data_IF_673688867938
#
_entry.id   IF_673688867938
#
_cell.length_a   1.000
_cell.length_b   1.000
_cell.length_c   1.000
_cell.angle_alpha   90.00
_cell.angle_beta   90.00
_cell.angle_gamma   90.00
#
_symmetry.space_group_name_H-M   'P 1'
#
loop_
_entity.id
_entity.type
_entity.pdbx_description
1 polymer ?
#
# COMPACT_ATOMS: atom_id res chain seq x y z
N UNK A 1 14.25 4.80 10.45
CA UNK A 1 15.96 4.83 10.97
C UNK A 1 17.05 4.77 10.29
N UNK A 2 17.34 3.92 9.21
CA UNK A 2 18.20 4.29 7.92
C UNK A 2 19.11 5.34 7.60
N UNK A 3 17.76 5.83 6.87
CA UNK A 3 18.01 7.70 6.34
C UNK A 3 18.66 8.25 7.69
N UNK A 4 18.27 8.69 8.47
CA UNK A 4 18.73 9.39 9.70
C UNK A 4 20.02 8.70 10.34
N UNK A 5 20.16 7.61 10.13
CA UNK A 5 21.45 6.86 10.40
C UNK A 5 22.95 7.22 9.82
N UNK A 6 21.86 7.22 8.17
CA UNK A 6 23.29 7.75 7.18
C UNK A 6 23.47 9.52 7.25
N UNK A 7 22.52 10.22 7.40
CA UNK A 7 22.43 11.54 7.76
C UNK A 7 23.25 11.77 8.86
N UNK A 8 23.57 11.43 9.92
CA UNK A 8 24.04 11.67 11.36
C UNK A 8 26.06 11.05 10.58
N UNK A 9 25.93 10.10 9.65
CA UNK A 9 27.19 9.71 9.74
C UNK A 9 27.95 11.07 8.78
N UNK A 10 27.18 12.35 8.26
CA UNK A 10 27.41 13.12 7.17
C UNK A 10 28.13 14.15 8.13
N UNK A 11 27.79 14.14 9.47
CA UNK A 11 28.27 15.17 10.90
C UNK A 11 27.67 16.20 10.49
N UNK A 12 26.21 16.45 10.74
CA UNK A 12 24.89 17.54 10.75
C UNK A 12 25.56 18.18 11.86
N UNK A 13 24.85 19.82 12.02
CA UNK A 13 25.19 20.53 12.90
C UNK A 13 24.26 20.58 13.70
N UNK A 14 23.14 19.89 13.81
CA UNK A 14 22.30 20.07 14.60
C UNK A 14 21.65 18.44 15.04
N UNK A 15 20.66 18.59 15.51
CA UNK A 15 19.95 16.93 16.33
C UNK A 15 19.08 16.60 14.39
N UNK A 16 19.77 15.19 14.33
CA UNK A 16 18.77 13.92 13.39
C UNK A 16 17.98 13.13 13.61
N UNK A 17 16.51 13.61 13.44
CA UNK A 17 15.54 12.12 14.14
C UNK A 17 15.07 12.15 13.06
N UNK A 18 15.00 10.45 13.01
CA UNK A 18 13.80 10.22 11.63
C UNK A 18 12.12 10.52 11.93
N UNK A 19 11.58 10.75 11.59
CA UNK A 19 10.10 10.75 11.44
C UNK A 19 9.58 10.40 10.90
N UNK A 20 8.65 9.51 10.82
CA UNK A 20 7.72 8.57 9.67
C UNK A 20 6.73 9.77 8.96
N UNK A 21 6.24 9.40 8.13
CA UNK A 21 4.62 10.26 7.73
C UNK A 21 3.96 9.41 8.41
N UNK A 22 2.43 9.80 8.43
CA UNK A 22 1.75 9.80 9.25
C UNK A 22 -0.05 9.96 7.77
N UNK A 23 -0.95 9.39 8.24
CA UNK A 23 -2.22 9.89 7.87
C UNK A 23 -3.26 10.10 8.95
N UNK A 24 -3.95 11.05 8.20
CA UNK A 24 -5.68 11.36 8.89
C UNK A 24 -6.71 10.48 8.68
N UNK A 25 -6.89 9.25 9.84
CA UNK A 25 -8.28 8.66 10.16
C UNK A 25 -9.42 9.46 10.04
N UNK A 26 -9.63 10.52 9.87
CA UNK A 26 -10.42 11.81 9.77
C UNK A 26 -11.21 11.97 8.80
N UNK A 27 -9.92 11.95 7.62
CA UNK A 27 -10.42 11.61 6.05
C UNK A 27 -10.76 10.33 5.35
N UNK A 28 -11.31 9.39 6.12
CA UNK A 28 -12.18 8.07 5.80
C UNK A 28 -13.46 8.22 6.59
N UNK A 29 -13.96 9.15 7.63
CA UNK A 29 -14.78 9.23 8.38
C UNK A 29 -15.86 9.43 8.01
N UNK A 30 -16.97 8.40 7.27
CA UNK A 30 -18.27 8.28 6.54
C UNK A 30 -18.29 7.53 5.62
N UNK A 31 -16.68 7.46 5.23
CA UNK A 31 -16.87 6.63 3.90
C UNK A 31 -17.00 5.38 4.39
N UNK A 32 -17.76 4.15 3.27
CA UNK A 32 -18.21 2.72 3.77
C UNK A 32 -17.59 1.94 2.64
N UNK A 33 -17.87 0.57 3.15
CA UNK A 33 -17.36 -0.43 2.30
C UNK A 33 -18.49 -1.14 1.86
N UNK A 34 -18.84 -1.56 0.68
CA UNK A 34 -19.67 -2.48 0.13
C UNK A 34 -19.05 -3.59 -0.73
N UNK A 35 -19.57 -4.35 0.22
CA UNK A 35 -19.31 -5.98 -0.28
C UNK A 35 -19.61 -6.00 -1.81
N UNK A 36 -18.57 -6.68 -2.81
CA UNK A 36 -19.26 -7.04 -4.22
C UNK A 36 -19.31 -8.32 -4.74
N UNK A 37 -20.02 -8.95 -5.53
CA UNK A 37 -19.86 -10.66 -5.99
C UNK A 37 -18.43 -10.66 -6.08
N UNK A 38 -17.63 -10.34 -6.81
CA UNK A 38 -16.05 -10.14 -6.89
C UNK A 38 -15.24 -9.65 -6.32
N UNK A 39 -14.07 -10.39 -5.59
CA UNK A 39 -13.08 -9.45 -5.02
C UNK A 39 -12.56 -8.54 -5.45
N UNK A 40 -12.54 -7.09 -5.18
CA UNK A 40 -11.93 -6.06 -5.67
C UNK A 40 -10.26 -5.89 -5.12
N UNK A 41 -9.35 -6.17 -5.63
CA UNK A 41 -7.60 -5.01 -4.96
C UNK A 41 -7.86 -3.94 -5.58
N UNK A 42 -7.37 -2.95 -5.23
CA UNK A 42 -6.88 -1.37 -5.54
C UNK A 42 -6.01 -1.01 -5.26
N UNK A 43 -5.60 -0.32 -6.42
CA UNK A 43 -4.35 0.15 -6.23
C UNK A 43 -4.36 1.58 -6.78
N UNK A 44 -4.20 2.80 -5.55
CA UNK A 44 -4.39 4.26 -5.94
C UNK A 44 -3.05 4.85 -6.39
N UNK A 45 -2.33 5.36 -7.20
CA UNK A 45 -1.82 6.75 -7.89
C UNK A 45 -0.52 5.98 -9.43
N UNK A 46 0.18 6.95 -9.65
CA UNK A 46 0.76 6.13 -11.05
C UNK A 46 1.91 5.68 -11.19
N UNK A 47 1.96 4.99 -12.17
CA UNK A 47 3.09 4.14 -12.26
C UNK A 47 4.13 5.27 -12.90
N UNK A 48 5.46 5.43 -12.40
CA UNK A 48 6.17 5.86 -12.54
C UNK A 48 7.61 5.19 -11.97
N UNK A 49 8.90 5.27 -12.59
CA UNK A 49 10.39 4.78 -12.38
C UNK A 49 10.03 3.56 -12.41
N UNK A 50 10.93 3.05 -11.98
CA UNK A 50 10.51 1.28 -11.32
C UNK A 50 9.35 0.35 -10.94
N UNK A 51 8.50 1.73 -10.35
CA UNK A 51 7.04 0.72 -9.71
C UNK A 51 6.42 -0.45 -11.26
N UNK A 52 6.30 -1.37 -11.20
CA UNK A 52 6.00 -2.46 -12.09
C UNK A 52 4.65 -3.06 -11.33
N UNK A 53 3.51 -3.26 -12.16
CA UNK A 53 2.71 -3.76 -11.76
C UNK A 53 2.45 -5.23 -13.32
N UNK A 54 2.71 -5.42 -13.58
CA UNK A 54 3.35 -6.84 -14.31
C UNK A 54 3.62 -8.01 -13.40
N UNK A 55 4.47 -8.17 -12.97
CA UNK A 55 4.61 -9.08 -11.60
C UNK A 55 2.74 -9.77 -11.06
N UNK A 56 2.72 -8.89 -10.15
CA UNK A 56 0.87 -8.78 -9.78
C UNK A 56 -0.04 -8.78 -10.32
N UNK A 57 0.45 -8.54 -11.80
CA UNK A 57 -1.05 -9.32 -13.09
C UNK A 57 -0.50 -10.81 -13.56
N UNK A 58 0.62 -10.78 -13.85
CA UNK A 58 0.78 -12.19 -14.45
C UNK A 58 0.17 -12.45 -13.13
N UNK A 59 0.87 -12.77 -11.38
CA UNK A 59 0.26 -13.85 -10.76
C UNK A 59 -1.64 -13.60 -10.95
N UNK A 60 -1.97 -12.47 -11.04
CA UNK A 60 -3.43 -12.49 -10.95
C UNK A 60 -4.06 -12.87 -12.55
N UNK A 61 -3.13 -13.24 -13.45
CA UNK A 61 -3.71 -14.56 -14.61
C UNK A 61 -3.43 -15.33 -14.69
N UNK A 62 -2.08 -15.84 -14.07
CA UNK A 62 -2.01 -17.61 -13.29
C UNK A 62 -2.98 -18.09 -12.46
N UNK A 63 -3.72 -17.24 -11.52
CA UNK A 63 -4.36 -17.43 -10.35
C UNK A 63 -5.62 -18.30 -10.92
N UNK A 64 -5.91 -17.31 -11.92
CA UNK A 64 -7.63 -18.07 -13.22
C UNK A 64 -8.58 -17.53 -11.75
N UNK A 65 -7.94 -16.45 -10.77
CA UNK A 65 -9.47 -16.54 -9.93
C UNK A 65 -10.67 -15.19 -10.66
N UNK A 66 -11.40 -15.35 -10.12
CA UNK A 66 -12.68 -13.98 -10.58
C UNK A 66 -12.20 -12.87 -9.27
N UNK A 67 -11.46 -12.31 -9.91
CA UNK A 67 -10.76 -11.14 -8.79
C UNK A 67 -10.68 -10.24 -10.18
N UNK A 68 -11.36 -8.84 -9.51
CA UNK A 68 -10.92 -7.34 -9.85
C UNK A 68 -9.65 -6.92 -9.84
N UNK A 69 -8.96 -5.88 -10.48
CA UNK A 69 -8.20 -5.45 -10.36
C UNK A 69 -8.40 -3.66 -10.65
N UNK A 70 -8.26 -3.27 -9.59
CA UNK A 70 -8.46 -1.56 -10.14
C UNK A 70 -7.59 -0.78 -10.03
N UNK A 71 -6.98 0.52 -10.78
CA UNK A 71 -5.92 1.49 -10.39
C UNK A 71 -6.51 2.75 -10.88
N UNK A 72 -6.12 3.52 -9.96
CA UNK A 72 -6.54 4.79 -10.17
C UNK A 72 -5.11 5.75 -10.37
N UNK A 73 -5.27 6.40 -11.28
CA UNK A 73 -4.03 7.00 -12.05
C UNK A 73 -3.62 6.75 -13.42
N UNK A 74 -2.35 7.52 -13.24
CA UNK A 74 -1.92 7.15 -14.58
C UNK A 74 -1.52 5.50 -14.83
N UNK A 75 -2.11 4.89 -15.71
CA UNK A 75 -1.37 3.55 -16.07
C UNK A 75 -0.53 3.52 -17.17
N UNK A 76 0.68 3.24 -17.71
CA UNK A 76 0.91 2.97 -18.58
C UNK A 76 0.82 2.18 -19.95
N UNK A 77 0.14 2.60 -20.80
CA UNK A 77 0.17 2.38 -21.54
C UNK A 77 0.40 0.70 -22.09
N UNK A 78 1.71 0.68 -22.33
CA UNK A 78 2.84 -0.53 -22.36
C UNK A 78 2.03 -1.93 -21.17
N UNK A 79 2.32 -1.52 -19.83
CA UNK A 79 0.96 -1.98 -18.84
C UNK A 79 0.14 -2.53 -19.25
N UNK A 80 -0.83 -1.85 -20.00
CA UNK A 80 -1.85 -2.37 -19.87
C UNK A 80 -2.25 -3.54 -21.29
N UNK A 81 -1.45 -2.88 -22.65
CA UNK A 81 -1.03 -4.10 -23.53
C UNK A 81 -0.95 -5.26 -23.40
N UNK A 82 0.28 -5.18 -22.16
CA UNK A 82 0.49 -6.71 -21.37
C UNK A 82 -0.65 -7.11 -20.55
N UNK A 83 -1.66 -6.75 -20.04
CA UNK A 83 -2.54 -7.04 -19.11
C UNK A 83 -3.54 -7.88 -20.54
N UNK A 84 -3.99 -7.28 -21.18
CA UNK A 84 -4.11 -7.28 -22.41
C UNK A 84 -4.07 -8.86 -23.29
N UNK A 85 -2.43 -8.82 -23.41
CA UNK A 85 -2.25 -10.32 -23.58
C UNK A 85 -2.21 -11.64 -22.93
N UNK A 86 -2.15 -10.94 -21.27
CA UNK A 86 -2.91 -12.16 -20.52
C UNK A 86 -4.45 -12.51 -20.49
N UNK A 87 -5.13 -12.06 -21.29
CA UNK A 87 -6.67 -12.07 -21.38
C UNK A 87 -7.69 -11.83 -20.09
N UNK A 88 -6.81 -10.67 -19.56
CA UNK A 88 -7.07 -10.07 -18.17
C UNK A 88 -8.49 -8.64 -18.30
N UNK A 89 -8.97 -8.30 -19.94
CA UNK A 89 -9.41 -6.91 -20.16
C UNK A 89 -10.97 -7.08 -19.32
N UNK A 90 -11.27 -8.51 -18.90
CA UNK A 90 -12.70 -8.33 -17.96
C UNK A 90 -12.50 -8.16 -16.57
N UNK A 91 -11.29 -8.27 -16.50
CA UNK A 91 -10.75 -7.97 -14.53
C UNK A 91 -10.13 -6.82 -14.56
N UNK A 92 -9.93 -6.17 -15.01
CA UNK A 92 -9.01 -4.64 -15.69
C UNK A 92 -9.62 -3.64 -15.10
N UNK A 93 -10.16 -2.71 -14.11
CA UNK A 93 -10.59 -1.34 -14.12
C UNK A 93 -9.91 -0.31 -14.07
N UNK A 94 -9.42 0.43 -14.93
CA UNK A 94 -8.43 1.65 -15.02
C UNK A 94 -9.03 2.72 -15.03
N UNK A 95 -8.97 3.54 -13.62
CA UNK A 95 -9.50 5.12 -13.59
C UNK A 95 -8.78 6.44 -14.07
N UNK A 96 -8.97 7.04 -14.47
CA UNK A 96 -7.88 8.16 -14.35
C UNK A 96 -7.52 8.64 -13.49
N UNK A 97 -6.66 9.51 -13.52
CA UNK A 97 -6.44 10.87 -12.33
C UNK A 97 -7.83 11.46 -11.63
N UNK A 98 -7.86 11.02 -10.57
CA UNK A 98 -9.42 11.64 -9.62
C UNK A 98 -8.70 12.34 -8.41
N UNK A 99 -9.91 13.58 -8.01
CA UNK A 99 -9.04 14.48 -6.66
C UNK A 99 -9.06 13.12 -5.86
N UNK A 100 -8.57 13.71 -4.64
CA UNK A 100 -8.15 12.81 -3.18
C UNK A 100 -9.23 12.09 -2.34
N UNK A 101 -10.50 13.16 -2.73
CA UNK A 101 -11.92 12.48 -1.75
C UNK A 101 -11.86 10.91 -2.96
N UNK A 102 -11.99 11.01 -3.86
CA UNK A 102 -12.31 9.78 -4.89
C UNK A 102 -11.07 8.65 -4.71
N UNK A 103 -10.04 8.91 -4.87
CA UNK A 103 -9.20 8.20 -4.15
C UNK A 103 -9.24 7.28 -2.87
N UNK A 104 -9.69 7.87 -2.02
CA UNK A 104 -10.00 7.85 -0.24
C UNK A 104 -11.38 6.81 -0.48
N UNK A 105 -11.97 7.15 -1.00
CA UNK A 105 -13.62 6.28 -1.74
C UNK A 105 -13.12 4.66 -2.14
N UNK A 106 -12.45 5.30 -3.37
CA UNK A 106 -11.91 4.02 -3.73
C UNK A 106 -11.31 3.04 -2.56
N UNK A 107 -10.11 3.24 -2.39
CA UNK A 107 -9.35 3.21 -0.94
C UNK A 107 -10.42 1.77 -0.26
N UNK A 108 -11.53 3.37 0.75
CA UNK A 108 -12.34 2.35 1.67
C UNK A 108 -13.34 1.32 1.06
N UNK A 109 -13.82 1.40 -0.31
CA UNK A 109 -14.40 0.60 -1.26
C UNK A 109 -13.93 -0.57 -1.69
N UNK A 110 -12.36 -1.16 -0.96
CA UNK A 110 -11.61 -1.80 -1.83
C UNK A 110 -11.80 -3.05 -0.59
N UNK A 111 -11.67 -4.58 -1.61
CA UNK A 111 -11.89 -5.74 -0.74
C UNK A 111 -10.04 -5.86 0.01
N UNK A 112 -9.61 -5.65 -0.75
CA UNK A 112 -7.93 -5.24 -0.56
C UNK A 112 -6.90 -4.32 -1.32
N UNK A 113 -5.94 -3.63 -0.70
CA UNK A 113 -5.53 -2.34 -1.18
C UNK A 113 -3.96 -3.61 -1.52
N UNK A 114 -3.36 -3.08 -2.59
CA UNK A 114 -2.70 -3.50 -3.63
C UNK A 114 -1.08 -2.34 -3.20
N UNK A 115 -0.26 -2.64 -2.18
CA UNK A 115 1.05 -1.78 -1.92
C UNK A 115 1.78 -2.24 -2.75
N UNK A 116 2.25 -1.44 -3.54
CA UNK A 116 3.47 -1.79 -4.38
C UNK A 116 4.55 -1.14 -4.12
N UNK A 117 6.08 -1.18 -3.54
CA UNK A 117 7.13 -0.62 -3.90
C UNK A 117 8.10 -2.00 -4.59
N UNK A 118 9.03 -1.26 -5.47
CA UNK A 118 10.04 -2.38 -6.01
C UNK A 118 11.23 -2.05 -5.00
N UNK A 119 12.00 -3.10 -5.45
CA UNK A 119 13.42 -3.43 -4.41
C UNK A 119 14.48 -2.08 -5.25
N UNK A 120 14.47 -1.65 -6.75
CA UNK A 120 15.23 -1.25 -6.77
C UNK A 120 16.87 -0.83 -6.05
N UNK A 121 17.41 -2.20 -6.53
CA UNK A 121 18.63 -2.49 -5.79
C UNK A 121 18.65 -2.56 -4.26
N UNK A 122 18.08 -2.79 -3.42
CA UNK A 122 17.68 -2.29 -1.88
C UNK A 122 17.03 -1.29 -1.49
N UNK A 123 17.55 -0.03 -2.74
CA UNK A 123 16.96 1.09 -1.60
C UNK A 123 15.03 1.34 -1.51
N UNK A 124 14.72 0.19 -1.79
CA UNK A 124 12.99 0.33 -1.61
C UNK A 124 13.05 -0.11 -0.40
N UNK A 125 14.09 -0.39 0.45
CA UNK A 125 13.73 -1.48 1.59
C UNK A 125 13.34 -0.18 3.05
N UNK A 126 14.07 1.20 2.64
CA UNK A 126 14.10 2.20 3.60
C UNK A 126 12.85 2.84 3.46
N UNK A 127 12.24 2.61 2.58
CA UNK A 127 11.02 3.17 1.77
C UNK A 127 9.80 2.84 2.01
N UNK A 128 9.04 4.00 3.26
CA UNK A 128 7.73 4.01 3.79
C UNK A 128 7.21 5.37 2.98
N UNK A 129 6.00 5.04 1.91
CA UNK A 129 5.94 6.00 1.24
C UNK A 129 4.24 6.35 1.89
N UNK A 130 3.68 6.99 1.72
CA UNK A 130 2.67 7.97 2.22
C UNK A 130 1.64 7.17 1.61
N UNK A 131 1.45 6.07 1.40
CA UNK A 131 0.23 4.97 0.39
C UNK A 131 0.48 4.06 1.99
N UNK A 132 1.57 3.51 2.40
CA UNK A 132 1.27 2.94 3.62
C UNK A 132 0.46 3.08 4.60
N UNK A 133 0.84 4.37 5.00
CA UNK A 133 0.08 5.23 6.07
C UNK A 133 -1.84 5.35 5.61
N UNK A 134 -2.24 5.73 4.70
CA UNK A 134 -3.00 5.55 3.90
C UNK A 134 -4.11 4.69 4.10
N UNK A 135 -3.28 3.35 3.27
CA UNK A 135 -3.87 1.94 3.43
C UNK A 135 -4.53 1.37 4.47
N UNK A 136 -3.15 1.72 5.90
CA UNK A 136 -3.65 1.38 7.06
C UNK A 136 -5.27 2.33 7.54
N UNK A 137 -4.99 3.61 7.31
CA UNK A 137 -5.82 4.44 7.74
C UNK A 137 -7.41 3.92 6.90
N UNK A 138 -7.07 3.55 5.51
CA UNK A 138 -8.60 2.60 5.02
C UNK A 138 -9.07 1.62 5.82
N UNK A 139 -8.42 1.26 6.26
CA UNK A 139 -8.34 -0.21 7.75
C UNK A 139 -8.65 -1.03 6.59
N UNK A 140 -8.77 -1.63 5.43
CA UNK A 140 -8.59 -2.60 4.31
C UNK A 140 -7.70 -3.56 4.13
N UNK A 141 -7.54 -4.78 4.12
CA UNK A 141 -6.48 -5.75 4.52
C UNK A 141 -5.82 -5.54 3.00
N UNK A 142 -4.54 -5.57 3.00
CA UNK A 142 -3.21 -5.29 1.96
C UNK A 142 -2.50 -6.65 1.47
N UNK A 143 -2.27 -6.48 0.38
CA UNK A 143 -1.41 -7.47 -0.46
C UNK A 143 -0.60 -6.61 -0.54
N UNK A 144 1.19 -6.44 0.32
CA UNK A 144 2.04 -5.57 0.28
C UNK A 144 3.60 -6.34 -0.72
N UNK A 145 3.45 -6.22 -2.32
CA UNK A 145 4.30 -6.45 -3.28
C UNK A 145 5.52 -5.18 -2.71
N UNK A 146 6.50 -5.37 -2.06
CA UNK A 146 7.64 -4.70 -1.33
C UNK A 146 8.32 -5.60 -1.01
N UNK A 147 9.92 -5.25 -0.98
CA UNK A 147 11.19 -5.41 -0.04
C UNK A 147 10.94 -6.35 1.45
N UNK A 148 10.89 -7.69 1.54
CA UNK A 148 10.50 -8.58 2.48
C UNK A 148 10.95 -8.19 3.84
N UNK A 149 12.35 -7.71 3.73
CA UNK A 149 13.20 -6.98 4.72
C UNK A 149 13.17 -5.41 4.43
N UNK A 150 12.37 -4.51 4.73
CA UNK A 150 11.74 -3.36 4.17
C UNK A 150 10.95 -2.74 5.15
N UNK A 151 11.34 -1.63 5.97
CA UNK A 151 10.45 -0.93 6.78
C UNK A 151 8.45 -1.06 6.04
N UNK A 152 8.44 -1.09 5.11
CA UNK A 152 7.43 -1.50 4.70
C UNK A 152 6.48 -2.96 4.74
N UNK A 153 7.35 -3.68 4.74
CA UNK A 153 7.26 -5.44 5.55
C UNK A 153 6.71 -5.37 6.82
N UNK A 154 7.78 -4.63 7.35
CA UNK A 154 7.89 -5.04 9.00
C UNK A 154 6.32 -3.76 9.33
N UNK A 155 6.47 -2.97 9.14
CA UNK A 155 5.26 -2.29 9.53
C UNK A 155 3.73 -3.02 9.20
N UNK A 156 3.71 -3.25 7.73
CA UNK A 156 2.06 -4.26 7.88
C UNK A 156 2.57 -5.52 8.46
N UNK A 157 3.93 -6.22 8.44
CA UNK A 157 3.53 -7.55 9.43
C UNK A 157 3.18 -6.88 11.20
N UNK A 158 3.82 -6.20 11.75
CA UNK A 158 3.51 -5.73 13.26
C UNK A 158 1.87 -5.47 13.23
N UNK A 159 1.47 -4.33 11.99
CA UNK A 159 -0.02 -3.99 11.98
C UNK A 159 -1.01 -5.70 11.87
N UNK A 160 -0.68 -6.53 11.20
CA UNK A 160 -1.66 -7.68 10.55
C UNK A 160 -2.12 -7.18 9.65
N UNK A 161 -1.95 -6.16 9.05
CA UNK A 161 -2.48 -6.24 7.67
C UNK A 161 -2.67 -6.83 6.89
N UNK A 162 -1.80 -8.06 6.33
CA UNK A 162 -2.21 -8.77 5.95
C UNK A 162 -0.37 -9.57 5.31
N UNK A 163 -0.62 -10.01 3.66
CA UNK A 163 0.35 -10.78 3.22
C UNK A 163 1.21 -9.96 2.70
N UNK A 164 2.41 -10.22 3.08
CA UNK A 164 3.81 -9.64 2.55
C UNK A 164 4.64 -10.56 1.63
N UNK A 165 5.22 -9.95 0.22
CA UNK A 165 5.56 -10.71 -1.05
C UNK A 165 6.71 -10.03 -1.43
N UNK A 166 7.81 -10.55 -1.98
CA UNK A 166 8.74 -9.83 -2.75
C UNK A 166 8.15 -8.95 -3.74
N UNK A 167 8.74 -7.73 -4.58
CA UNK A 167 7.52 -7.27 -5.40
C UNK A 167 7.57 -8.05 -6.67
N UNK A 168 9.02 -8.59 -7.24
CA UNK A 168 9.17 -9.63 -8.46
C UNK A 168 8.74 -11.23 -8.35
N UNK A 169 7.76 -11.37 -7.18
CA UNK A 169 7.86 -13.08 -6.76
C UNK A 169 6.41 -13.09 -7.11
N UNK A 170 6.42 -13.78 -8.62
CA UNK A 170 4.90 -13.98 -8.95
C UNK A 170 4.01 -15.07 -8.60
N UNK A 171 4.90 -16.19 -8.04
CA UNK A 171 4.35 -17.44 -7.65
C UNK A 171 4.08 -16.82 -6.18
N UNK A 172 4.59 -16.43 -5.04
CA UNK A 172 4.18 -16.01 -4.02
C UNK A 172 3.30 -14.86 -4.23
N UNK A 173 3.16 -13.82 -5.08
CA UNK A 173 2.00 -13.07 -5.11
C UNK A 173 1.15 -14.19 -5.80
N UNK A 174 0.90 -15.10 -6.08
CA UNK A 174 -0.30 -15.37 -7.03
C UNK A 174 -0.77 -16.95 -5.79
N UNK A 175 0.09 -17.37 -5.03
CA UNK A 175 -0.28 -17.74 -3.29
C UNK A 175 -0.79 -16.72 -2.45
N UNK A 176 -0.98 -16.01 -2.28
CA UNK A 176 -1.49 -14.41 -1.70
C UNK A 176 -2.57 -14.12 -1.97
N UNK A 177 -2.90 -14.01 -3.42
CA UNK A 177 -4.21 -14.21 -4.40
C UNK A 177 -5.16 -15.00 -3.81
N UNK A 178 -4.70 -16.09 -3.64
CA UNK A 178 -5.81 -17.34 -3.52
C UNK A 178 -5.85 -17.37 -2.25
N UNK A 179 -5.03 -17.22 -1.18
CA UNK A 179 -5.43 -17.14 0.37
C UNK A 179 -6.73 -15.95 0.42
N UNK A 180 -6.52 -15.08 -0.15
CA UNK A 180 -7.40 -13.78 0.23
C UNK A 180 -8.34 -13.51 -0.26
N UNK A 181 -8.40 -14.52 -1.64
CA UNK A 181 -9.83 -14.46 -2.20
C UNK A 181 -10.36 -15.92 -1.61
N UNK A 182 -9.74 -16.90 -0.82
CA UNK A 182 -10.38 -17.98 -0.40
C UNK A 182 -11.19 -17.50 1.01
N UNK A 183 -10.39 -16.20 1.54
CA UNK A 183 -10.80 -15.80 2.84
C UNK A 183 -12.22 -14.89 2.14
N UNK A 184 -12.04 -14.35 0.91
CA UNK A 184 -13.18 -13.28 0.67
C UNK A 184 -14.38 -14.44 0.35
N UNK A 185 -14.47 -15.84 -0.03
CA UNK A 185 -15.36 -16.44 -0.68
C UNK A 185 -16.03 -17.19 0.75
N UNK A 186 -15.00 -17.56 1.94
CA UNK A 186 -15.56 -17.76 3.28
C UNK A 186 -16.03 -16.75 4.60
N UNK A 187 -16.40 -15.21 4.43
CA UNK A 187 -17.19 -14.85 5.03
C UNK A 187 -16.43 -13.38 5.20
N UNK A 188 -15.86 -13.11 4.30
CA UNK A 188 -15.00 -11.83 4.01
C UNK A 188 -13.63 -11.75 4.50
N UNK A 189 -13.36 -10.21 3.94
CA UNK A 189 -12.03 -10.08 4.17
C UNK A 189 -12.53 -8.63 5.52
N UNK A 190 -12.16 -8.68 7.05
CA UNK A 190 -13.14 -8.10 8.36
C UNK A 190 -12.01 -6.36 7.73
N UNK A 191 -12.56 -5.47 8.08
CA UNK A 191 -11.88 -4.70 8.46
C UNK A 191 -10.53 -4.87 9.37
N UNK A 192 -9.74 -4.11 9.39
CA UNK A 192 -8.40 -4.04 10.00
C UNK A 192 -8.82 -3.11 11.93
N UNK A 193 -8.83 -4.23 12.93
CA UNK A 193 -9.34 -3.83 13.90
C UNK A 193 -7.45 -2.51 14.52
N UNK A 194 -7.37 -1.54 13.86
CA UNK A 194 -6.87 -0.69 14.39
C UNK A 194 -7.01 -0.22 16.03
N UNK A 195 -6.59 -0.68 16.80
CA UNK A 195 -6.64 0.12 18.09
C UNK A 195 -6.21 1.65 18.54
N UNK A 196 -6.42 2.35 19.61
CA UNK A 196 -6.05 3.79 20.00
C UNK A 196 -4.84 3.74 19.82
N UNK A 197 -3.91 2.70 20.15
CA UNK A 197 -2.24 3.15 20.05
C UNK A 197 -1.67 3.09 18.90
N UNK A 198 -2.49 1.76 17.77
CA UNK A 198 -1.72 1.94 16.34
C UNK A 198 -2.41 3.13 15.64
N UNK A 199 -3.45 3.83 16.05
CA UNK A 199 -3.72 5.17 15.34
C UNK A 199 -3.31 6.50 15.60
N UNK A 200 -3.06 6.45 16.96
CA UNK A 200 -1.45 7.24 17.45
C UNK A 200 -0.33 7.50 16.53
N UNK A 201 0.23 6.15 16.45
CA UNK A 201 1.16 5.54 15.70
C UNK A 201 1.39 6.25 14.57
N UNK A 202 0.22 6.02 14.07
CA UNK A 202 0.23 6.25 12.95
C UNK A 202 -0.53 7.52 11.79
N UNK A 203 -0.99 8.13 13.25
CA UNK A 203 -1.67 9.92 13.10
C UNK A 203 -0.78 10.67 12.27
N UNK A 204 -0.79 11.81 11.37
CA UNK A 204 -0.20 12.81 10.69
C UNK A 204 -0.06 13.86 11.94
N UNK A 205 -0.79 13.58 12.73
CA UNK A 205 -1.05 14.61 14.45
C UNK A 205 0.09 14.25 14.99
N UNK A 206 0.43 13.19 15.28
CA UNK A 206 1.30 13.07 16.18
C UNK A 206 3.06 13.25 15.57
N UNK A 207 2.51 12.72 14.02
CA UNK A 207 4.17 13.47 13.36
C UNK A 207 4.50 14.95 13.48
N UNK A 208 3.14 15.73 13.34
CA UNK A 208 3.21 17.04 13.62
C UNK A 208 3.84 17.45 14.84
N UNK A 209 3.31 17.04 15.99
CA UNK A 209 3.82 16.75 17.31
C UNK A 209 5.29 16.89 17.23
N UNK A 210 5.75 15.47 16.70
CA UNK A 210 6.81 15.62 17.00
C UNK A 210 7.59 16.39 16.38
N UNK A 211 7.65 16.93 15.17
CA UNK A 211 8.09 18.19 14.03
C UNK A 211 8.46 19.29 15.48
N UNK A 212 7.64 19.76 15.78
CA UNK A 212 7.30 20.78 16.86
C UNK A 212 7.91 20.89 17.95
N UNK A 213 8.24 19.67 18.67
CA UNK A 213 8.84 19.68 19.48
C UNK A 213 10.71 19.43 18.92
N UNK A 214 10.75 18.60 17.84
CA UNK A 214 12.41 18.76 17.72
C UNK A 214 12.78 19.95 17.05
N UNK A 215 11.57 21.09 16.54
CA UNK A 215 11.65 22.59 16.49
C UNK A 215 12.27 23.36 17.82
N UNK A 216 11.65 23.12 18.79
CA UNK A 216 11.70 24.02 19.78
C UNK A 216 13.00 23.19 20.79
N UNK A 217 13.47 22.26 20.56
CA UNK A 217 14.61 22.04 21.12
C UNK A 217 16.01 22.58 20.59
N UNK A 218 16.14 23.01 19.60
CA UNK A 218 16.95 23.73 18.59
C UNK A 218 16.89 24.65 19.24
N UNK A 219 18.09 25.24 19.71
CA UNK A 219 18.58 26.50 19.93
C UNK A 219 18.49 27.94 19.36
#
# INVERSE_FOLDING_TARGET
EAIADETRALGPRGPVQAIANGSDFDDFAGLEYHPGERMRITHTGSFFGQRDPRPFLQALADSKLDVVARFLGDFRTADREWAEGLGLEDRLELHPYAPRATSLELQRDSDVLLLLIPDAGGRGKGVLSGKVFEYLAAERPILAAVPPDGAAADLIREVGAGPVVAPDDVDGLRRALVELHDRFRNGGLPDLALDEEWRHRLSRRTRVEEIAELMRSVP
#
